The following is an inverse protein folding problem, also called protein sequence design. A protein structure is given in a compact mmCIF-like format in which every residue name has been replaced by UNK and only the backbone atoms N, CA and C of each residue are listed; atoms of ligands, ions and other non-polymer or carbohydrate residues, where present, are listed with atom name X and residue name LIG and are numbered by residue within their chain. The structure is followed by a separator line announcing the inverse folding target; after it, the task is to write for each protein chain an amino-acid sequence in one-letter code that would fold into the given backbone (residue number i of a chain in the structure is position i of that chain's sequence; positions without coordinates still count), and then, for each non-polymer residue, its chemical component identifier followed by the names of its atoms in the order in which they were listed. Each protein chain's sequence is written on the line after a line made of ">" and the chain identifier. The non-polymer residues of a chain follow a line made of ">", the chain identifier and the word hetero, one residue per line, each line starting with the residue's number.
data_IF_138588060619
#
_entry.id   IF_138588060619
#
_cell.length_a   1.000
_cell.length_b   1.000
_cell.length_c   1.000
_cell.angle_alpha   90.00
_cell.angle_beta   90.00
_cell.angle_gamma   90.00
#
_symmetry.space_group_name_H-M   'P 1'
#
loop_
_entity.id
_entity.type
_entity.pdbx_description
1 polymer ?
#
# COMPACT_ATOMS: atom_id res chain seq x y z
N UNK A 1 52.43 -15.75 -35.56
CA UNK A 1 53.00 -16.99 -35.25
C UNK A 1 52.71 -16.51 -33.52
N UNK A 2 52.33 -17.57 -32.81
CA UNK A 2 52.26 -17.12 -31.71
C UNK A 2 53.52 -16.87 -30.67
N UNK A 3 53.10 -15.85 -29.63
CA UNK A 3 54.41 -15.39 -28.83
C UNK A 3 55.03 -16.96 -28.10
N UNK A 4 53.68 -17.77 -27.82
CA UNK A 4 54.28 -19.29 -26.95
C UNK A 4 55.35 -19.97 -28.30
N UNK A 5 54.88 -19.94 -29.50
CA UNK A 5 56.11 -20.43 -30.25
C UNK A 5 57.22 -19.56 -30.59
N UNK A 6 57.28 -18.48 -30.79
CA UNK A 6 58.32 -17.66 -30.91
C UNK A 6 59.25 -18.08 -29.59
N UNK A 7 58.73 -18.03 -27.74
CA UNK A 7 59.73 -18.60 -26.90
C UNK A 7 60.40 -19.13 -27.28
N UNK A 8 59.28 -20.70 -27.63
CA UNK A 8 60.02 -21.95 -27.83
C UNK A 8 60.75 -22.19 -28.70
N UNK A 9 60.93 -21.23 -29.60
CA UNK A 9 61.91 -21.46 -30.59
C UNK A 9 63.27 -20.80 -30.23
N UNK A 10 63.25 -19.51 -29.44
CA UNK A 10 64.30 -18.98 -28.72
C UNK A 10 65.05 -19.84 -27.61
N UNK A 11 64.27 -20.66 -26.65
CA UNK A 11 64.67 -21.74 -25.88
C UNK A 11 64.92 -23.04 -26.49
N UNK A 12 64.96 -23.46 -27.49
CA UNK A 12 65.53 -24.28 -28.46
C UNK A 12 67.11 -23.82 -29.21
N UNK A 13 66.91 -22.27 -29.58
CA UNK A 13 68.21 -22.27 -30.05
C UNK A 13 69.02 -21.72 -28.91
N UNK A 14 68.54 -21.43 -27.55
CA UNK A 14 69.44 -21.30 -26.38
C UNK A 14 69.97 -22.91 -25.97
N UNK A 15 69.09 -24.05 -26.05
CA UNK A 15 69.66 -25.21 -25.85
C UNK A 15 70.40 -26.04 -26.94
N UNK A 16 70.61 -25.27 -28.19
CA UNK A 16 71.62 -25.93 -29.09
C UNK A 16 73.03 -24.80 -28.95
N UNK A 17 72.92 -24.35 -28.53
CA UNK A 17 74.36 -23.00 -28.45
C UNK A 17 75.72 -23.79 -27.62
N UNK A 18 76.74 -23.45 -27.49
CA UNK A 18 78.08 -24.44 -27.47
C UNK A 18 78.38 -23.18 -26.20
N UNK A 19 78.41 -23.75 -25.03
CA UNK A 19 78.68 -23.11 -23.93
C UNK A 19 80.27 -23.04 -23.55
N UNK A 20 80.80 -21.84 -23.33
CA UNK A 20 82.53 -21.77 -23.35
C UNK A 20 82.82 -22.23 -21.51
N UNK A 21 83.96 -23.31 -21.53
CA UNK A 21 83.87 -24.12 -20.24
C UNK A 21 85.06 -22.99 -19.57
N UNK A 22 84.65 -23.09 -18.14
CA UNK A 22 85.22 -22.60 -16.95
C UNK A 22 84.86 -21.05 -17.34
N UNK A 23 83.62 -20.21 -18.09
CA UNK A 23 82.87 -19.20 -18.04
C UNK A 23 81.48 -19.24 -18.02
N UNK A 24 80.51 -18.50 -17.95
CA UNK A 24 79.16 -18.68 -17.73
C UNK A 24 78.57 -17.75 -19.57
N UNK A 25 79.54 -18.26 -20.28
CA UNK A 25 79.30 -17.23 -21.61
C UNK A 25 78.76 -18.45 -22.31
N UNK A 26 77.88 -18.25 -23.50
CA UNK A 26 77.05 -19.32 -24.50
C UNK A 26 77.75 -18.19 -26.31
N UNK A 27 77.54 -19.01 -27.09
CA UNK A 27 78.17 -18.99 -28.37
C UNK A 27 77.12 -19.02 -29.01
N UNK A 28 76.14 -17.99 -30.00
CA UNK A 28 74.78 -17.98 -29.97
C UNK A 28 75.28 -17.62 -31.75
N UNK A 29 73.97 -17.89 -32.42
CA UNK A 29 74.14 -17.28 -33.71
C UNK A 29 73.33 -16.22 -34.04
N UNK A 30 74.04 -15.09 -34.43
CA UNK A 30 73.54 -13.78 -33.98
C UNK A 30 72.48 -13.89 -35.14
N UNK A 31 72.13 -14.10 -36.50
CA UNK A 31 71.27 -14.25 -37.50
C UNK A 31 69.76 -14.93 -36.90
N UNK A 32 69.97 -15.86 -36.54
CA UNK A 32 69.02 -16.96 -36.05
C UNK A 32 68.10 -16.35 -34.85
N UNK A 33 69.11 -15.26 -33.93
CA UNK A 33 68.64 -14.90 -32.86
C UNK A 33 67.78 -13.44 -33.27
N UNK A 34 68.76 -12.48 -34.00
CA UNK A 34 67.72 -11.23 -34.69
C UNK A 34 66.61 -11.84 -35.34
N UNK A 35 66.18 -12.86 -36.36
CA UNK A 35 65.42 -13.49 -36.60
C UNK A 35 64.15 -13.73 -36.05
N UNK A 36 63.98 -13.92 -34.66
CA UNK A 36 63.01 -14.52 -33.69
C UNK A 36 63.13 -13.24 -32.74
N UNK A 37 63.43 -12.41 -32.73
CA UNK A 37 63.93 -11.14 -32.22
C UNK A 37 62.82 -10.17 -33.08
N UNK A 38 62.82 -10.36 -34.52
CA UNK A 38 62.14 -9.30 -35.19
C UNK A 38 61.07 -10.10 -35.48
N UNK A 39 60.65 -11.52 -35.67
CA UNK A 39 59.48 -11.81 -35.17
C UNK A 39 58.58 -11.94 -33.91
N UNK A 40 59.34 -11.23 -32.71
CA UNK A 40 58.77 -11.19 -31.82
C UNK A 40 58.70 -9.98 -31.98
N UNK A 41 59.05 -8.58 -32.31
CA UNK A 41 58.76 -7.48 -32.65
C UNK A 41 57.51 -7.13 -33.12
N UNK A 42 57.43 -7.81 -34.12
CA UNK A 42 56.07 -8.11 -34.79
C UNK A 42 54.54 -8.64 -34.25
N UNK A 43 54.90 -9.72 -33.83
CA UNK A 43 53.86 -10.42 -33.40
C UNK A 43 53.55 -10.22 -31.78
N UNK A 44 54.07 -9.95 -31.01
CA UNK A 44 53.80 -9.72 -29.57
C UNK A 44 52.77 -8.43 -29.59
N UNK A 45 53.16 -7.00 -29.96
CA UNK A 45 52.21 -5.63 -29.99
C UNK A 45 51.01 -6.24 -30.78
N UNK A 46 51.03 -7.04 -31.83
CA UNK A 46 49.35 -7.24 -32.49
C UNK A 46 48.61 -8.39 -31.59
N UNK A 47 49.53 -9.52 -30.86
CA UNK A 47 48.79 -10.28 -29.91
C UNK A 47 48.12 -9.59 -28.84
N UNK A 48 48.89 -8.25 -28.32
CA UNK A 48 48.49 -7.76 -27.28
C UNK A 48 47.27 -6.73 -27.36
N UNK A 49 47.64 -6.09 -28.86
CA UNK A 49 46.55 -5.11 -29.22
C UNK A 49 44.87 -6.10 -29.44
N UNK A 50 45.37 -7.44 -29.82
CA UNK A 50 44.10 -8.31 -29.89
C UNK A 50 43.05 -8.68 -28.55
N UNK A 51 43.80 -9.22 -27.46
CA UNK A 51 44.00 -9.01 -26.48
C UNK A 51 43.24 -8.37 -25.75
N UNK A 52 43.60 -6.87 -25.88
CA UNK A 52 42.79 -5.82 -25.25
C UNK A 52 41.67 -5.26 -26.17
N UNK A 53 41.56 -5.22 -27.04
CA UNK A 53 40.24 -5.64 -28.71
C UNK A 53 38.99 -6.50 -27.89
N UNK A 54 39.34 -7.37 -27.74
CA UNK A 54 38.94 -8.80 -26.80
C UNK A 54 37.69 -8.77 -25.39
N UNK A 55 39.00 -8.19 -24.96
CA UNK A 55 38.85 -7.54 -23.18
C UNK A 55 37.68 -6.05 -23.60
N UNK A 56 37.68 -5.46 -24.57
CA UNK A 56 36.87 -4.12 -24.66
C UNK A 56 35.73 -4.54 -25.12
N UNK A 57 35.69 -5.52 -25.97
CA UNK A 57 34.01 -6.41 -26.85
C UNK A 57 33.68 -6.68 -26.19
N UNK A 58 34.42 -7.79 -24.67
CA UNK A 58 33.32 -8.36 -23.68
C UNK A 58 32.81 -7.86 -22.91
N UNK A 59 33.41 -6.48 -22.71
CA UNK A 59 32.92 -5.44 -21.69
C UNK A 59 31.77 -4.48 -22.24
N UNK A 60 32.01 -4.43 -23.44
CA UNK A 60 30.81 -3.71 -24.30
C UNK A 60 29.26 -4.51 -24.23
N UNK A 61 29.37 -5.97 -24.93
CA UNK A 61 28.92 -7.12 -24.62
C UNK A 61 28.18 -7.07 -23.40
N UNK A 62 28.77 -7.38 -22.04
CA UNK A 62 28.26 -7.13 -21.09
C UNK A 62 27.12 -6.31 -20.47
N UNK A 63 27.60 -4.83 -21.01
CA UNK A 63 26.92 -3.52 -20.46
C UNK A 63 25.71 -3.69 -21.63
N UNK A 64 25.76 -4.33 -22.88
CA UNK A 64 24.68 -3.98 -23.82
C UNK A 64 23.51 -5.44 -23.09
N UNK A 65 24.50 -6.56 -22.79
CA UNK A 65 23.02 -7.72 -22.27
C UNK A 65 22.88 -6.97 -20.65
N UNK A 66 23.22 -6.38 -19.99
CA UNK A 66 23.15 -5.77 -18.70
C UNK A 66 21.75 -4.70 -19.12
N UNK A 67 21.96 -3.84 -20.07
CA UNK A 67 20.81 -2.65 -20.48
C UNK A 67 19.78 -3.91 -21.11
N UNK A 68 19.62 -4.31 -21.59
CA UNK A 68 18.58 -5.32 -22.86
C UNK A 68 18.11 -6.22 -21.42
N UNK A 69 18.86 -6.85 -20.30
CA UNK A 69 18.28 -7.47 -19.28
C UNK A 69 17.28 -6.42 -18.08
N UNK A 70 17.62 -5.18 -18.51
CA UNK A 70 16.78 -4.17 -17.26
C UNK A 70 16.14 -3.96 -18.00
N UNK A 71 16.08 -3.33 -19.34
CA UNK A 71 14.80 -3.35 -20.34
C UNK A 71 13.86 -4.45 -20.18
N UNK A 72 14.17 -5.79 -20.28
CA UNK A 72 13.14 -6.82 -20.16
C UNK A 72 12.24 -6.92 -18.98
N UNK A 73 13.17 -6.74 -17.98
CA UNK A 73 12.22 -6.83 -16.23
C UNK A 73 11.80 -5.44 -16.46
N UNK A 74 11.98 -4.35 -17.10
CA UNK A 74 11.12 -3.45 -16.59
C UNK A 74 9.92 -3.33 -17.47
N UNK A 75 9.88 -4.00 -18.87
CA UNK A 75 8.60 -4.33 -20.07
C UNK A 75 7.82 -5.41 -19.15
N UNK A 76 7.94 -6.64 -18.45
CA UNK A 76 7.24 -7.15 -17.55
C UNK A 76 6.62 -6.90 -16.57
N UNK A 77 7.35 -5.85 -16.10
CA UNK A 77 7.03 -5.04 -14.56
C UNK A 77 5.64 -4.04 -15.02
N UNK A 78 5.89 -3.39 -15.98
CA UNK A 78 4.62 -2.91 -16.72
C UNK A 78 3.52 -3.83 -17.38
N UNK A 79 4.15 -5.19 -18.32
CA UNK A 79 3.37 -5.47 -18.51
C UNK A 79 2.15 -6.28 -17.80
N UNK A 80 2.84 -6.57 -16.49
CA UNK A 80 2.13 -7.17 -15.16
C UNK A 80 1.38 -5.97 -14.36
N UNK A 81 1.41 -4.77 -14.39
CA UNK A 81 0.60 -3.90 -13.62
C UNK A 81 -0.50 -3.86 -14.56
N UNK A 82 -0.10 -3.74 -15.78
CA UNK A 82 -1.32 -3.36 -17.00
C UNK A 82 -2.26 -4.73 -17.19
N UNK A 83 -1.83 -5.80 -16.76
CA UNK A 83 -2.31 -6.58 -16.48
C UNK A 83 -3.51 -7.35 -15.38
N UNK A 84 -3.00 -6.53 -14.49
CA UNK A 84 -3.34 -6.08 -13.18
C UNK A 84 -4.77 -5.21 -13.10
N UNK A 85 -4.24 -4.04 -14.11
CA UNK A 85 -5.02 -3.40 -13.75
C UNK A 85 -6.35 -3.46 -14.90
N UNK A 86 -6.06 -3.98 -15.64
CA UNK A 86 -7.12 -4.62 -16.90
C UNK A 86 -7.59 -5.91 -16.31
N UNK A 87 -7.07 -6.33 -15.37
CA UNK A 87 -8.13 -8.33 -14.80
C UNK A 87 -9.61 -7.93 -14.18
N UNK A 88 -10.48 -8.57 -14.89
CA UNK A 88 -11.97 -8.03 -14.76
C UNK A 88 -11.76 -8.29 -13.12
N UNK A 89 -11.02 -9.06 -12.67
CA UNK A 89 -11.31 -9.47 -11.13
C UNK A 89 -11.04 -7.49 -10.40
N UNK A 90 -9.98 -7.07 -10.82
CA UNK A 90 -10.10 -5.64 -10.13
C UNK A 90 -11.29 -4.72 -10.58
N UNK A 91 -11.53 -4.41 -11.77
CA UNK A 91 -13.43 -3.92 -12.12
C UNK A 91 -13.98 -4.41 -11.37
N UNK A 92 -14.07 -5.95 -11.51
CA UNK A 92 -15.25 -6.70 -10.65
C UNK A 92 -15.50 -6.55 -8.56
N UNK A 93 -14.05 -6.54 -8.69
CA UNK A 93 -14.14 -6.03 -7.50
C UNK A 93 -14.48 -4.80 -6.82
N UNK A 94 -14.61 -2.96 -7.70
CA UNK A 94 -14.61 -2.45 -7.59
C UNK A 94 -16.14 -1.78 -7.68
N UNK A 95 -16.65 -2.77 -8.82
CA UNK A 95 -18.31 -2.33 -8.84
C UNK A 95 -18.71 -2.90 -7.51
N UNK A 96 -18.84 -4.29 -7.62
CA UNK A 96 -19.16 -4.64 -5.85
C UNK A 96 -18.88 -4.23 -4.48
N UNK A 97 -17.59 -3.07 -4.20
CA UNK A 97 -17.45 -2.25 -3.55
C UNK A 97 -18.08 -0.86 -3.62
N UNK A 98 -18.50 -0.19 -4.95
CA UNK A 98 -19.46 0.46 -5.40
C UNK A 98 -20.79 0.32 -4.97
N UNK A 99 -21.54 -1.05 -4.99
CA UNK A 99 -22.56 -1.75 -5.04
C UNK A 99 -23.13 -2.07 -3.43
N UNK A 100 -21.64 -2.29 -2.73
CA UNK A 100 -21.89 -2.51 -1.15
C UNK A 100 -22.09 -1.37 -0.20
N UNK A 101 -21.32 0.11 -1.12
CA UNK A 101 -21.68 1.40 -0.26
C UNK A 101 -22.77 1.94 -0.94
N UNK A 102 -23.47 1.82 -2.19
CA UNK A 102 -24.47 1.81 -2.01
C UNK A 102 -25.42 1.48 -1.53
N UNK A 103 -25.61 0.28 -1.24
CA UNK A 103 -26.23 -0.50 -0.55
C UNK A 103 -26.75 -0.06 0.67
N UNK A 104 -25.50 0.18 1.55
CA UNK A 104 -25.45 0.62 3.13
C UNK A 104 -25.98 1.72 3.23
N UNK A 105 -25.97 2.92 2.18
CA UNK A 105 -26.44 3.96 2.20
C UNK A 105 -28.05 3.96 2.04
N UNK A 106 -28.43 2.99 1.26
CA UNK A 106 -29.82 3.22 1.80
C UNK A 106 -30.83 2.50 2.44
N UNK A 107 -29.44 1.35 3.32
CA UNK A 107 -29.86 0.44 3.70
C UNK A 107 -29.72 1.41 5.80
N UNK A 108 -29.18 2.63 5.56
CA UNK A 108 -28.66 3.73 6.56
C UNK A 108 -29.76 4.74 6.60
N UNK A 109 -30.14 4.63 5.42
CA UNK A 109 -31.82 6.22 5.46
C UNK A 109 -32.96 5.77 6.04
N UNK A 110 -32.62 4.31 5.02
CA UNK A 110 -34.24 3.39 6.04
C UNK A 110 -33.89 3.30 7.36
N UNK A 111 -32.88 2.81 7.97
CA UNK A 111 -32.57 2.95 9.56
C UNK A 111 -33.35 3.54 10.15
N UNK A 112 -32.60 5.20 9.74
CA UNK A 112 -32.99 6.63 10.39
C UNK A 112 -34.58 6.39 10.10
N UNK A 113 -35.55 6.51 9.14
CA UNK A 113 -36.98 7.05 8.79
C UNK A 113 -37.32 5.79 10.11
N UNK A 114 -36.57 4.79 9.83
CA UNK A 114 -37.85 3.76 10.99
C UNK A 114 -37.42 4.16 12.65
N UNK A 115 -36.07 4.59 12.82
CA UNK A 115 -36.20 5.17 14.04
C UNK A 115 -36.56 6.35 14.27
N UNK A 116 -36.89 7.29 13.48
CA UNK A 116 -37.74 8.64 13.53
C UNK A 116 -38.80 8.49 13.60
N UNK A 117 -39.56 7.41 13.06
CA UNK A 117 -41.16 7.21 13.22
C UNK A 117 -41.26 6.34 14.55
N UNK A 118 -40.36 5.21 15.02
CA UNK A 118 -40.66 4.96 16.24
C UNK A 118 -40.51 5.88 17.52
N UNK A 119 -39.34 6.98 17.37
CA UNK A 119 -39.20 8.19 18.21
C UNK A 119 -40.77 8.70 18.39
N UNK A 120 -41.18 8.78 17.15
CA UNK A 120 -42.10 9.83 16.87
C UNK A 120 -43.80 9.35 17.56
N UNK A 121 -44.02 7.86 17.84
CA UNK A 121 -45.31 6.78 17.86
C UNK A 121 -44.51 7.02 19.40
N UNK A 122 -43.49 6.89 20.17
CA UNK A 122 -43.10 6.53 21.53
C UNK A 122 -43.29 7.76 21.95
N UNK A 123 -42.73 9.20 21.39
CA UNK A 123 -43.07 10.57 22.28
C UNK A 123 -45.22 10.64 22.18
N UNK A 124 -45.64 10.16 21.29
CA UNK A 124 -46.85 10.51 21.06
C UNK A 124 -47.54 9.29 22.04
N UNK A 125 -46.78 8.82 22.10
CA UNK A 125 -47.70 7.86 23.29
C UNK A 125 -47.05 8.31 24.72
N UNK A 126 -46.36 8.16 24.78
CA UNK A 126 -46.27 9.19 26.05
C UNK A 126 -47.13 10.90 26.29
N UNK A 127 -46.89 11.26 25.63
CA UNK A 127 -48.45 12.77 25.42
C UNK A 127 -49.25 12.57 25.45
N UNK A 128 -49.69 11.48 25.49
CA UNK A 128 -51.14 11.00 25.51
C UNK A 128 -50.99 10.71 26.90
N UNK A 129 -50.15 9.68 27.17
CA UNK A 129 -50.11 9.47 28.97
C UNK A 129 -50.06 10.48 29.74
N UNK A 130 -48.78 11.62 29.74
CA UNK A 130 -49.06 12.56 30.47
C UNK A 130 -50.50 13.51 30.33
N UNK A 131 -51.06 13.85 29.25
CA UNK A 131 -52.43 15.15 28.90
C UNK A 131 -53.56 13.76 30.08
N UNK A 132 -53.12 12.83 29.93
CA UNK A 132 -54.17 11.50 30.51
C UNK A 132 -53.63 11.96 32.31
N UNK A 133 -52.54 12.03 32.55
CA UNK A 133 -52.44 12.65 34.18
C UNK A 133 -52.87 14.20 34.42
N UNK A 134 -52.46 14.55 33.73
CA UNK A 134 -52.43 16.22 33.95
C UNK A 134 -54.08 16.49 33.80
N UNK A 135 -55.21 15.64 33.26
CA UNK A 135 -56.88 15.63 33.44
C UNK A 135 -56.91 15.19 34.52
N UNK A 136 -56.40 14.04 35.25
CA UNK A 136 -57.12 13.89 36.33
C UNK A 136 -56.40 14.27 37.32
N UNK A 137 -55.45 14.90 37.10
CA UNK A 137 -54.70 16.02 38.55
C UNK A 137 -55.91 16.90 38.37
N UNK A 138 -56.45 17.72 37.33
CA UNK A 138 -57.23 18.66 37.21
C UNK A 138 -58.93 18.25 38.17
N UNK A 139 -58.87 17.41 37.68
CA UNK A 139 -60.35 16.87 37.93
C UNK A 139 -60.16 16.67 39.71
N UNK A 140 -58.74 16.24 39.94
CA UNK A 140 -58.86 15.61 41.73
C UNK A 140 -58.61 17.31 42.19
N UNK A 141 -57.97 18.34 41.91
CA UNK A 141 -58.48 19.61 42.23
C UNK A 141 -59.48 20.12 42.38
N UNK A 142 -60.44 19.76 41.24
CA UNK A 142 -61.60 20.69 40.78
C UNK A 142 -62.60 19.79 42.79
N UNK A 143 -62.41 18.53 42.74
CA UNK A 143 -63.37 17.86 42.92
C UNK A 143 -62.85 18.19 44.87
N UNK A 144 -61.89 18.58 45.17
CA UNK A 144 -61.18 18.63 46.67
C UNK A 144 -61.77 20.72 46.92
N UNK A 145 -61.59 21.17 45.77
CA UNK A 145 -61.98 22.80 45.97
C UNK A 145 -63.49 23.41 45.53
N UNK A 146 -64.41 22.19 45.40
CA UNK A 146 -65.70 22.12 45.20
C UNK A 146 -66.56 21.53 46.89
N UNK A 147 -65.37 20.58 47.33
CA UNK A 147 -65.76 20.23 48.78
C UNK A 147 -65.40 21.00 49.35
N UNK A 148 -64.46 21.56 49.42
CA UNK A 148 -64.00 23.09 50.50
C UNK A 148 -64.87 24.13 50.59
N UNK A 149 -65.69 24.51 49.33
CA UNK A 149 -66.46 25.23 49.23
C UNK A 149 -67.99 25.17 49.73
N UNK A 150 -68.39 23.48 49.88
CA UNK A 150 -69.43 22.85 50.40
C UNK A 150 -69.41 23.14 51.83
N UNK A 151 -67.87 22.46 52.27
CA UNK A 151 -67.90 22.46 53.37
C UNK A 151 -67.98 24.06 53.99
N UNK A 152 -67.85 25.07 53.47
CA UNK A 152 -67.67 26.55 54.24
C UNK A 152 -68.85 27.01 53.79
N UNK A 153 -69.84 26.34 52.85
CA UNK A 153 -71.13 26.71 53.12
C UNK A 153 -71.80 26.27 54.20
N UNK A 154 -72.00 25.08 54.65
CA UNK A 154 -72.76 24.53 55.64
C UNK A 154 -72.20 25.20 57.00
N UNK A 155 -70.90 25.90 57.15
CA UNK A 155 -70.36 26.28 58.24
C UNK A 155 -71.15 27.59 58.23
N UNK A 156 -71.22 28.29 56.62
CA UNK A 156 -72.07 30.05 57.06
C UNK A 156 -73.99 29.38 57.39
N UNK A 157 -74.38 28.72 56.76
CA UNK A 157 -75.77 28.33 56.84
C UNK A 157 -76.19 28.03 58.19
N UNK A 158 -75.19 26.98 58.63
CA UNK A 158 -75.33 26.90 60.09
C UNK A 158 -75.49 27.78 61.20
N UNK A 159 -74.43 29.05 60.90
CA UNK A 159 -74.14 30.24 62.10
C UNK A 159 -75.25 31.03 61.60
N UNK A 160 -76.07 31.15 60.30
CA UNK A 160 -76.86 32.13 60.48
C UNK A 160 -78.69 31.42 60.64
N UNK A 161 -78.39 29.98 61.01
CA UNK A 161 -79.41 29.28 61.64
C UNK A 161 -79.75 29.82 63.21
N UNK A 162 -78.53 29.48 63.58
CA UNK A 162 -78.30 29.29 65.23
C UNK A 162 -77.96 30.98 65.83
N UNK A 163 -78.06 31.88 64.64
CA UNK A 163 -78.27 33.59 64.84
C UNK A 163 -80.17 33.61 65.29
N UNK A 164 -80.42 33.09 64.49
CA UNK A 164 -81.78 33.14 63.79
C UNK A 164 -82.96 32.43 65.10
N UNK A 165 -82.57 31.11 66.03
CA UNK A 165 -83.13 31.16 67.20
C UNK A 165 -82.64 31.70 68.70
N UNK A 166 -81.70 32.40 68.12
CA UNK A 166 -81.61 33.28 69.63
C UNK A 166 -82.22 34.62 69.69
N UNK A 167 -82.96 34.89 68.65
CA UNK A 167 -83.76 36.29 68.84
C UNK A 167 -85.30 35.81 68.58
N UNK A 168 -85.77 34.46 69.13
CA UNK A 168 -87.05 34.03 69.32
C UNK A 168 -87.20 33.87 71.33
#
# INVERSE_FOLDING_TARGET
>A
MDILHLVDRLEELFNECFAIPLTNNVIVNEDRMLEIIDQMRISIPDEVKNAQQVIAQRDRVLAQAQEEAHRTVKLAKDKGDDIIARDAIVEAAQSRADQIIAQARVEVENIRIEADDYIIETLGALENELSNLINQARNGIAKLTAERQGFAGEFEDNIEEDEKEVEE
#
